data_IF_693550738157
#
_entry.id   IF_693550738157
#
_cell.length_a   1.000
_cell.length_b   1.000
_cell.length_c   1.000
_cell.angle_alpha   90.00
_cell.angle_beta   90.00
_cell.angle_gamma   90.00
#
_symmetry.space_group_name_H-M   'P 1'
#
loop_
_entity.id
_entity.type
_entity.pdbx_description
1 polymer ?
#
# COMPACT_ATOMS: atom_id res chain seq x y z
N UNK A 1 -2.31 -2.34 -17.57
CA UNK A 1 -3.11 -1.86 -16.66
C UNK A 1 -2.71 -0.79 -15.97
N UNK A 2 -3.79 0.44 -16.08
CA UNK A 2 -3.71 1.36 -15.77
C UNK A 2 -3.35 1.43 -13.49
N UNK A 3 -2.30 1.92 -13.31
CA UNK A 3 -1.92 1.80 -11.41
C UNK A 3 -2.16 3.20 -11.21
N UNK A 4 -3.57 3.27 -10.53
CA UNK A 4 -3.81 4.55 -9.43
C UNK A 4 -3.22 4.31 -8.91
N UNK A 5 -2.82 5.60 -8.36
CA UNK A 5 -1.76 5.62 -7.37
C UNK A 5 -2.29 6.95 -6.45
N UNK A 6 -2.27 7.04 -4.82
CA UNK A 6 -2.32 8.27 -3.82
C UNK A 6 -1.08 8.67 -3.04
N UNK A 7 -1.21 9.39 -3.12
CA UNK A 7 -0.29 10.66 -2.59
C UNK A 7 -0.22 10.68 -1.02
N UNK A 8 0.69 10.02 0.06
CA UNK A 8 0.24 9.97 1.28
C UNK A 8 0.43 10.85 2.37
N UNK A 9 0.61 12.22 1.50
CA UNK A 9 1.68 13.45 2.16
C UNK A 9 -0.39 14.38 2.12
N UNK A 10 -0.84 14.06 0.89
CA UNK A 10 -2.20 15.05 0.78
C UNK A 10 -3.25 14.18 0.58
N UNK A 11 -3.41 12.87 0.13
CA UNK A 11 -4.35 11.90 -0.12
C UNK A 11 -4.99 12.23 -1.54
N UNK A 12 -4.30 13.11 -2.52
CA UNK A 12 -4.60 13.12 -3.58
C UNK A 12 -4.49 11.79 -4.68
N UNK A 13 -5.72 11.78 -5.20
CA UNK A 13 -5.68 10.69 -6.23
C UNK A 13 -4.00 11.10 -7.60
N UNK A 14 -3.30 10.43 -7.92
CA UNK A 14 -3.01 10.49 -9.16
C UNK A 14 -2.37 9.06 -10.19
N UNK A 15 -2.42 9.77 -11.53
CA UNK A 15 -1.22 8.48 -12.16
C UNK A 15 0.33 8.32 -12.38
N UNK A 16 1.09 9.61 -11.56
CA UNK A 16 2.16 9.99 -11.71
C UNK A 16 2.89 9.08 -9.86
N UNK A 17 3.89 8.31 -10.39
CA UNK A 17 4.62 8.08 -9.47
C UNK A 17 5.24 9.16 -8.48
N UNK A 18 5.12 9.88 -8.63
CA UNK A 18 5.37 11.42 -7.10
C UNK A 18 4.46 12.32 -7.49
N UNK A 19 4.16 12.84 -6.29
CA UNK A 19 3.32 13.78 -5.56
C UNK A 19 3.32 14.74 -4.59
N UNK A 20 3.69 16.05 -4.60
CA UNK A 20 3.86 17.06 -3.20
C UNK A 20 5.67 16.26 -2.80
N UNK A 21 6.47 15.98 -3.42
CA UNK A 21 7.67 15.70 -3.41
C UNK A 21 8.07 14.14 -2.78
N UNK A 22 7.40 13.39 -2.98
CA UNK A 22 7.50 12.20 -2.31
C UNK A 22 6.67 11.23 -3.39
N UNK A 23 7.16 9.67 -3.00
CA UNK A 23 6.90 8.70 -4.20
C UNK A 23 5.27 8.51 -3.81
N UNK A 24 4.38 8.54 -4.54
CA UNK A 24 3.10 7.83 -4.38
C UNK A 24 2.97 6.31 -3.75
N UNK A 25 1.80 6.10 -3.76
CA UNK A 25 1.68 4.35 -3.40
C UNK A 25 0.72 3.91 -4.09
N UNK A 26 0.32 2.93 -4.22
CA UNK A 26 -0.36 2.15 -4.65
C UNK A 26 -1.93 2.26 -3.87
N UNK A 27 -3.31 2.80 -5.05
CA UNK A 27 -4.34 2.87 -4.07
C UNK A 27 -5.00 2.07 -3.33
N UNK A 28 -5.25 0.60 -4.03
CA UNK A 28 -5.45 -0.26 -3.88
C UNK A 28 -5.24 -1.18 -2.42
N UNK A 29 -5.78 -1.92 -1.74
CA UNK A 29 -5.21 -3.06 -0.98
C UNK A 29 -4.59 -3.78 -1.60
N UNK A 30 -3.64 -4.31 -0.76
CA UNK A 30 -3.50 -5.94 -1.19
C UNK A 30 -4.00 -6.53 -1.36
N UNK A 31 -4.55 -7.61 -2.26
CA UNK A 31 -5.38 -9.29 -2.41
C UNK A 31 -5.24 -10.12 -1.16
N UNK A 32 -6.14 -10.28 -0.62
CA UNK A 32 -6.22 -11.20 0.48
C UNK A 32 -6.59 -12.58 0.10
N UNK A 33 -5.70 -13.39 1.13
CA UNK A 33 -5.55 -14.54 0.59
C UNK A 33 -6.39 -15.53 2.08
N UNK A 34 -6.90 -16.39 1.77
CA UNK A 34 -7.43 -17.39 2.81
C UNK A 34 -6.41 -17.82 3.28
N UNK A 35 -5.00 -17.94 2.41
CA UNK A 35 -4.08 -19.76 3.12
C UNK A 35 -3.30 -18.38 4.18
N UNK A 36 -3.02 -17.03 3.57
CA UNK A 36 -2.08 -16.06 4.29
C UNK A 36 -0.68 -16.44 4.65
N UNK A 37 -0.18 -17.03 3.95
CA UNK A 37 1.36 -17.60 3.77
C UNK A 37 2.26 -16.80 4.58
N UNK A 38 2.30 -15.64 5.06
CA UNK A 38 2.81 -14.74 5.86
C UNK A 38 2.62 -13.99 6.91
N UNK A 39 1.17 -14.11 7.18
CA UNK A 39 0.65 -13.94 8.01
C UNK A 39 0.92 -13.64 9.11
N UNK A 40 1.80 -14.77 9.73
CA UNK A 40 2.77 -14.67 11.36
C UNK A 40 4.04 -13.69 10.97
N UNK A 41 4.37 -13.71 10.29
CA UNK A 41 5.43 -12.94 9.74
C UNK A 41 5.11 -10.83 9.96
N UNK A 42 3.95 -10.69 9.31
CA UNK A 42 3.51 -9.60 9.23
C UNK A 42 2.29 -9.06 10.81
N UNK A 43 2.20 -10.11 11.68
CA UNK A 43 1.33 -9.96 12.71
C UNK A 43 2.97 -9.57 13.67
N UNK A 44 4.01 -10.78 14.01
CA UNK A 44 5.02 -10.21 14.43
C UNK A 44 5.59 -8.64 14.02
N UNK A 45 5.57 -8.24 12.57
CA UNK A 45 6.43 -7.31 12.37
C UNK A 45 5.65 -5.73 13.12
N UNK A 46 4.19 -6.21 12.90
CA UNK A 46 3.32 -5.16 14.29
C UNK A 46 3.16 -5.07 15.38
N UNK A 47 4.05 -6.29 16.13
CA UNK A 47 4.41 -6.44 17.14
C UNK A 47 2.84 -6.67 18.35
N UNK A 48 2.04 -7.23 17.58
CA UNK A 48 0.57 -8.13 17.92
C UNK A 48 0.76 -9.57 18.62
N UNK A 49 1.79 -9.59 18.12
CA UNK A 49 2.36 -11.81 18.50
C UNK A 49 3.66 -11.67 19.27
#
# INVERSE_FOLDING_TARGET
MKKIFICITCGKYTLKNEHCGKNTKTAHPPHFNPNDAYGKYRRKMKGIE
#
